data_IF_389859879851
#
_entry.id   IF_389859879851
#
_cell.length_a   1.000
_cell.length_b   1.000
_cell.length_c   1.000
_cell.angle_alpha   90.00
_cell.angle_beta   90.00
_cell.angle_gamma   90.00
#
_symmetry.space_group_name_H-M   'P 1'
#
loop_
_entity.id
_entity.type
_entity.pdbx_description
1 polymer ?
#
# COMPACT_ATOMS: atom_id res chain seq x y z
N UNK A 1 -18.76 -9.27 6.28
CA UNK A 1 -18.32 -8.04 5.59
C UNK A 1 -17.60 -7.44 7.43
N UNK A 2 -18.78 -7.96 8.56
CA UNK A 2 -18.04 -6.89 9.31
C UNK A 2 -16.86 -7.61 10.06
N UNK A 3 -16.64 -8.86 9.83
CA UNK A 3 -15.52 -9.77 10.64
C UNK A 3 -14.01 -9.06 10.01
N UNK A 4 -14.41 -8.24 8.68
CA UNK A 4 -12.86 -8.04 7.65
C UNK A 4 -12.08 -6.57 7.98
N UNK A 5 -13.43 -5.31 8.75
CA UNK A 5 -12.95 -4.46 9.31
C UNK A 5 -12.19 -4.30 10.05
N UNK A 6 -12.33 -4.69 10.82
CA UNK A 6 -11.22 -4.72 12.35
C UNK A 6 -10.64 -6.29 13.14
N UNK A 7 -10.56 -6.88 12.12
CA UNK A 7 -9.81 -8.44 12.07
C UNK A 7 -8.29 -8.55 12.52
N UNK A 8 -8.23 -8.96 14.03
CA UNK A 8 -6.85 -9.14 14.39
C UNK A 8 -5.59 -10.00 13.61
N UNK A 9 -6.23 -10.33 12.74
CA UNK A 9 -5.14 -11.37 11.90
C UNK A 9 -4.76 -10.10 10.91
N UNK A 10 -5.50 -8.43 10.20
CA UNK A 10 -4.65 -7.75 9.09
C UNK A 10 -5.14 -8.49 7.81
N UNK A 11 -5.81 -9.65 7.34
CA UNK A 11 -5.65 -10.41 6.32
C UNK A 11 -5.01 -9.79 5.06
N UNK A 12 -6.25 -8.40 4.91
CA UNK A 12 -6.15 -7.66 4.20
C UNK A 12 -4.34 -6.63 3.61
N UNK A 13 -3.90 -6.65 4.78
CA UNK A 13 -2.64 -5.63 4.76
C UNK A 13 -1.76 -6.10 4.54
N UNK A 14 -1.17 -6.42 3.51
CA UNK A 14 0.58 -6.98 3.06
C UNK A 14 1.20 -6.97 4.56
N UNK A 15 1.05 -6.20 4.87
CA UNK A 15 2.36 -5.89 5.92
C UNK A 15 1.75 -6.72 7.38
N UNK A 16 0.80 -6.83 7.69
CA UNK A 16 -0.46 -7.19 8.35
C UNK A 16 0.23 -6.45 9.84
N UNK A 17 0.36 -4.92 9.67
CA UNK A 17 -0.06 -4.15 10.79
C UNK A 17 -1.63 -3.33 11.54
N UNK A 18 -2.31 -3.79 10.26
CA UNK A 18 -3.52 -2.79 10.27
C UNK A 18 -4.71 -3.45 9.81
N UNK A 19 -5.51 -3.55 10.42
CA UNK A 19 -6.98 -3.63 10.15
C UNK A 19 -7.79 -2.88 9.16
N UNK A 20 -8.83 -3.63 8.56
CA UNK A 20 -9.10 -2.97 7.25
C UNK A 20 -9.19 -1.43 7.52
N UNK A 21 -10.09 -1.21 8.23
CA UNK A 21 -10.83 0.74 8.69
C UNK A 21 -9.36 1.05 9.02
N UNK A 22 -8.61 0.43 9.78
CA UNK A 22 -7.24 1.06 10.20
C UNK A 22 -6.56 2.02 8.74
N UNK A 23 -6.79 0.88 7.98
CA UNK A 23 -6.01 1.56 6.47
C UNK A 23 -6.81 2.63 5.99
N UNK A 24 -8.42 2.30 6.34
CA UNK A 24 -9.04 3.57 5.78
C UNK A 24 -8.99 5.09 6.30
N UNK A 25 -8.78 4.56 7.81
CA UNK A 25 -8.88 6.12 8.45
C UNK A 25 -7.28 6.63 8.36
N UNK A 26 -5.81 5.91 8.00
CA UNK A 26 -4.72 6.16 7.26
C UNK A 26 -5.01 6.38 5.89
N UNK A 27 -5.61 6.16 5.17
CA UNK A 27 -5.86 6.53 4.11
C UNK A 27 -6.50 7.92 3.86
N UNK A 28 -7.78 8.23 4.46
CA UNK A 28 -8.20 9.43 4.36
C UNK A 28 -7.41 10.78 5.33
N UNK A 29 -7.33 10.71 6.57
CA UNK A 29 -5.78 11.53 7.14
C UNK A 29 -5.04 11.65 6.02
N UNK A 30 -3.93 10.45 5.19
CA UNK A 30 -2.97 10.59 4.34
C UNK A 30 -3.41 11.80 2.66
N UNK A 31 -5.05 11.48 2.70
CA UNK A 31 -5.75 12.31 1.20
C UNK A 31 -5.77 14.05 1.93
N UNK A 32 -6.11 13.45 3.09
CA UNK A 32 -6.62 14.90 3.63
C UNK A 32 -5.27 16.15 4.02
N UNK A 33 -4.51 15.70 4.58
CA UNK A 33 -3.05 16.36 4.96
C UNK A 33 -2.17 16.47 4.06
N UNK A 34 -1.84 15.86 2.85
CA UNK A 34 -0.55 15.05 2.02
C UNK A 34 -1.29 15.11 0.65
N UNK A 35 -2.74 15.00 0.58
CA UNK A 35 -3.23 14.95 -1.19
C UNK A 35 -3.63 14.10 -1.95
N UNK A 36 -2.66 12.25 -1.56
CA UNK A 36 -2.33 11.55 -2.57
C UNK A 36 -2.25 10.13 -1.10
N UNK A 37 -2.81 9.33 -1.91
CA UNK A 37 -2.39 8.25 -0.93
C UNK A 37 -2.19 6.90 -2.58
N UNK A 38 -0.83 6.17 -2.56
CA UNK A 38 -0.62 5.55 -2.94
C UNK A 38 -0.96 3.70 -2.13
N UNK A 39 -1.07 2.74 -3.11
CA UNK A 39 -1.27 1.54 -2.74
C UNK A 39 -0.98 0.93 -3.95
N UNK A 40 -0.13 -0.09 -3.73
CA UNK A 40 -0.36 -1.44 -4.43
C UNK A 40 -1.36 -2.90 -4.34
N UNK A 41 -1.93 -3.66 -5.30
CA UNK A 41 -2.77 -4.44 -5.26
C UNK A 41 -2.09 -5.58 -5.14
N UNK A 42 -2.06 -6.50 -4.37
CA UNK A 42 -1.26 -7.69 -4.40
C UNK A 42 -2.07 -9.02 -3.87
N UNK A 43 -1.29 -9.96 -4.13
CA UNK A 43 -2.08 -11.50 -4.59
C UNK A 43 -1.32 -12.47 -3.29
N UNK A 44 -2.29 -12.88 -2.28
CA UNK A 44 -1.48 -13.90 -1.76
C UNK A 44 -2.50 -15.53 -1.96
N UNK A 45 -1.85 -16.28 -2.72
CA UNK A 45 -2.24 -17.59 -3.38
C UNK A 45 -2.55 -19.00 -1.87
N UNK A 46 -2.13 -18.47 -0.88
CA UNK A 46 -2.06 -19.46 0.26
C UNK A 46 -3.74 -20.06 0.70
N UNK A 47 -3.41 -21.29 0.35
CA UNK A 47 -4.90 -22.12 0.52
C UNK A 47 -5.90 -21.71 2.06
N UNK A 48 -4.91 -21.44 2.85
CA UNK A 48 -5.59 -21.10 3.99
C UNK A 48 -6.27 -20.02 4.16
N UNK A 49 -6.42 -18.67 3.14
CA UNK A 49 -6.00 -17.34 3.22
C UNK A 49 -8.09 -17.28 2.97
N UNK A 50 -8.03 -16.24 3.67
CA UNK A 50 -9.80 -15.71 3.62
C UNK A 50 -10.27 -14.79 2.32
N UNK A 51 -9.22 -14.23 1.96
CA UNK A 51 -9.02 -13.61 0.74
C UNK A 51 -7.70 -13.79 -0.18
N UNK A 52 -7.60 -13.89 -1.28
CA UNK A 52 -6.45 -13.75 -2.23
C UNK A 52 -5.99 -12.35 -2.18
N UNK A 53 -6.81 -11.11 -2.12
CA UNK A 53 -6.63 -10.02 -2.31
C UNK A 53 -5.46 -9.27 -1.05
N UNK A 54 -4.67 -8.87 -1.10
CA UNK A 54 -4.21 -8.14 -0.30
C UNK A 54 -3.60 -6.42 -0.86
N UNK A 55 -3.51 -6.02 0.22
CA UNK A 55 -3.10 -4.23 -0.50
C UNK A 55 -1.39 -4.17 0.29
N UNK A 56 -0.71 -3.25 -0.56
CA UNK A 56 0.20 -2.31 0.31
C UNK A 56 0.77 -1.28 0.15
N UNK A 57 0.45 -0.84 1.52
CA UNK A 57 0.63 0.95 1.17
C UNK A 57 1.97 1.60 0.73
N UNK A 58 1.94 2.85 -0.30
CA UNK A 58 3.52 3.25 -0.81
C UNK A 58 3.54 4.11 -0.17
N UNK A 59 4.76 4.16 0.38
CA UNK A 59 5.39 5.72 1.01
C UNK A 59 5.37 6.40 -0.46
N UNK A 60 4.72 7.72 -0.67
CA UNK A 60 5.14 9.20 -1.93
C UNK A 60 6.60 9.13 -2.06
N UNK A 61 7.79 8.87 -1.24
CA UNK A 61 8.65 8.75 -1.09
C UNK A 61 9.07 7.75 -2.17
N UNK A 62 8.55 6.59 -2.39
CA UNK A 62 9.35 5.52 -3.21
C UNK A 62 8.41 5.88 -4.89
N UNK A 63 7.76 6.67 -4.83
CA UNK A 63 6.75 6.76 -6.29
C UNK A 63 7.96 7.59 -6.89
N UNK A 64 8.42 7.13 -8.36
CA UNK A 64 8.76 8.09 -9.41
C UNK A 64 8.23 7.97 -10.46
N UNK A 65 8.74 9.07 -10.88
CA UNK A 65 8.12 9.04 -12.90
C UNK A 65 9.14 8.42 -14.06
N UNK A 66 8.71 7.41 -14.57
CA UNK A 66 9.84 6.73 -15.32
C UNK A 66 10.10 7.73 -15.82
N UNK A 67 9.82 8.59 -16.96
CA UNK A 67 10.39 9.88 -17.43
C UNK A 67 11.40 10.54 -17.03
N UNK A 68 11.08 10.45 -15.96
CA UNK A 68 12.96 11.15 -14.87
C UNK A 68 13.88 10.25 -15.34
N UNK A 69 14.06 9.06 -15.33
CA UNK A 69 14.70 8.36 -15.54
C UNK A 69 15.70 8.58 -17.34
N UNK A 70 14.43 8.50 -18.27
CA UNK A 70 14.54 9.12 -19.45
C UNK A 70 15.41 9.63 -19.50
N UNK A 71 15.27 11.10 -19.04
CA UNK A 71 15.44 12.54 -19.38
C UNK A 71 16.99 12.72 -18.49
N UNK A 72 17.47 11.38 -17.33
CA UNK A 72 18.45 11.84 -16.82
C UNK A 72 18.95 10.49 -16.04
N UNK A 73 19.57 9.29 -17.22
CA UNK A 73 19.78 8.10 -16.77
C UNK A 73 21.24 7.76 -15.62
N UNK A 74 21.81 9.30 -15.59
CA UNK A 74 23.21 8.67 -14.43
C UNK A 74 22.38 9.06 -12.53
N UNK A 75 20.88 9.84 -13.46
CA UNK A 75 20.02 9.53 -11.41
C UNK A 75 19.92 8.11 -10.84
N UNK A 76 20.46 7.77 -9.93
CA UNK A 76 19.97 6.76 -9.03
C UNK A 76 18.97 6.65 -8.83
N UNK A 77 17.38 6.00 -9.62
CA UNK A 77 16.07 5.96 -9.31
C UNK A 77 16.12 6.07 -7.66
N UNK A 78 15.34 6.97 -7.11
CA UNK A 78 14.87 7.07 -5.43
C UNK A 78 14.29 5.73 -4.83
N UNK A 79 13.59 5.23 -5.93
CA UNK A 79 12.80 4.22 -5.54
C UNK A 79 12.97 2.64 -4.74
N UNK A 80 14.32 2.85 -4.11
CA UNK A 80 15.34 1.81 -3.84
C UNK A 80 15.83 1.91 -1.94
N UNK A 81 15.07 3.34 -1.68
CA UNK A 81 14.72 3.27 0.36
C UNK A 81 13.89 2.97 0.45
#
# INVERSE_FOLDING_TARGET
MERVAEDDCCCIDVERKRTFTMMIREGVAMHAFNGELFVQATWDTSPSRLFRTQFRMVSPKRISNPEQYRRQPELPCRCAD
#
